data_IF_985633543592
#
_entry.id   IF_985633543592
#
_cell.length_a   1.000
_cell.length_b   1.000
_cell.length_c   1.000
_cell.angle_alpha   90.00
_cell.angle_beta   90.00
_cell.angle_gamma   90.00
#
_symmetry.space_group_name_H-M   'P 1'
#
loop_
_entity.id
_entity.type
_entity.pdbx_description
1 polymer ?
#
# COMPACT_ATOMS: atom_id res chain seq x y z
N UNK A 1 -2.77 28.10 79.16
CA UNK A 1 -3.91 28.41 79.25
C UNK A 1 -4.65 29.38 78.88
N UNK A 2 -5.58 29.58 78.20
CA UNK A 2 -6.33 30.59 77.69
C UNK A 2 -6.50 31.27 75.78
N UNK A 3 -7.25 30.53 75.63
CA UNK A 3 -7.72 30.84 73.69
C UNK A 3 -7.53 32.15 73.14
N UNK A 4 -7.24 32.66 72.46
CA UNK A 4 -7.12 33.65 71.53
C UNK A 4 -8.09 33.33 69.91
N UNK A 5 -9.48 33.47 69.96
CA UNK A 5 -10.02 32.88 68.55
C UNK A 5 -9.85 34.89 67.79
N UNK A 6 -9.23 34.23 66.64
CA UNK A 6 -9.33 35.38 66.02
C UNK A 6 -10.34 34.74 64.55
N UNK A 7 -11.14 35.38 64.89
CA UNK A 7 -12.23 35.58 63.33
C UNK A 7 -11.44 36.03 61.86
N UNK A 8 -11.76 34.68 61.17
CA UNK A 8 -11.36 35.12 59.77
C UNK A 8 -12.58 35.47 59.39
N UNK A 9 -12.59 36.55 58.76
CA UNK A 9 -13.32 37.60 57.57
C UNK A 9 -12.75 36.92 56.21
N UNK A 10 -14.18 36.54 55.76
CA UNK A 10 -14.02 36.02 54.62
C UNK A 10 -14.49 37.32 53.39
N UNK A 11 -13.78 38.12 52.59
CA UNK A 11 -14.39 38.50 51.46
C UNK A 11 -14.46 37.80 50.50
N UNK A 12 -15.80 37.43 50.19
CA UNK A 12 -16.65 36.73 49.06
C UNK A 12 -16.39 37.41 47.80
N UNK A 13 -15.13 37.62 46.67
CA UNK A 13 -15.01 38.42 46.36
C UNK A 13 -16.28 37.66 44.42
N UNK A 14 -17.26 38.39 44.56
CA UNK A 14 -18.09 37.37 43.22
C UNK A 14 -17.33 38.35 41.70
N UNK A 15 -16.48 37.70 41.19
CA UNK A 15 -16.02 37.92 39.87
C UNK A 15 -17.28 37.17 38.99
N UNK A 16 -17.95 37.96 38.86
CA UNK A 16 -19.47 37.89 37.32
C UNK A 16 -18.64 38.21 36.38
N UNK A 17 -17.90 37.19 35.75
CA UNK A 17 -16.95 36.80 34.46
C UNK A 17 -18.62 36.93 33.18
N UNK A 18 -19.06 38.40 33.15
CA UNK A 18 -19.80 38.96 31.75
C UNK A 18 -19.28 37.93 30.05
N UNK A 19 -19.34 36.83 29.82
CA UNK A 19 -18.85 36.38 28.21
C UNK A 19 -19.45 37.18 27.38
N UNK A 20 -19.24 38.05 27.26
CA UNK A 20 -19.48 39.10 25.88
C UNK A 20 -19.04 37.99 24.78
N UNK A 21 -19.56 36.61 24.02
CA UNK A 21 -19.57 36.17 22.51
C UNK A 21 -20.61 36.84 22.19
N UNK A 22 -19.72 38.39 21.36
CA UNK A 22 -19.76 38.17 20.20
C UNK A 22 -19.71 37.24 19.00
N UNK A 23 -21.18 36.85 18.93
CA UNK A 23 -21.46 36.05 17.65
C UNK A 23 -20.50 36.77 16.21
N UNK A 24 -19.64 36.07 15.63
CA UNK A 24 -19.15 36.45 14.56
C UNK A 24 -19.91 36.60 13.86
N UNK A 25 -19.79 38.09 13.27
CA UNK A 25 -20.68 38.25 11.51
C UNK A 25 -20.37 36.83 10.77
N UNK A 26 -20.95 36.40 9.89
CA UNK A 26 -20.80 35.42 9.01
C UNK A 26 -21.43 35.69 7.76
N UNK A 27 -21.66 36.82 7.73
CA UNK A 27 -22.09 37.43 6.34
C UNK A 27 -20.73 37.83 5.36
N UNK A 28 -20.86 36.70 4.78
CA UNK A 28 -19.65 36.96 3.32
C UNK A 28 -19.62 38.39 2.56
N UNK A 29 -18.77 39.19 2.96
CA UNK A 29 -18.69 39.92 1.35
C UNK A 29 -18.26 39.84 -0.05
N UNK A 30 -18.48 40.29 -0.64
CA UNK A 30 -18.25 40.38 -2.22
C UNK A 30 -17.12 39.57 -2.57
N UNK A 31 -16.13 39.50 -1.96
CA UNK A 31 -14.92 39.28 -2.37
C UNK A 31 -14.37 37.93 -1.50
N UNK A 32 -15.20 37.68 -0.51
CA UNK A 32 -15.28 36.92 0.15
C UNK A 32 -15.74 35.22 -0.75
N UNK A 33 -16.95 36.32 -0.84
CA UNK A 33 -17.90 34.93 -1.89
C UNK A 33 -17.26 34.49 -3.62
N UNK A 34 -16.29 35.51 -4.00
CA UNK A 34 -15.41 35.58 -5.02
C UNK A 34 -14.26 34.63 -4.38
N UNK A 35 -13.69 34.48 -4.16
CA UNK A 35 -12.53 34.16 -3.43
C UNK A 35 -12.85 32.14 -2.96
N UNK A 36 -13.84 32.19 -2.60
CA UNK A 36 -14.66 30.87 -2.32
C UNK A 36 -15.22 30.32 -3.53
N UNK A 37 -15.33 30.85 -4.37
CA UNK A 37 -16.44 29.95 -6.08
C UNK A 37 -14.55 30.11 -6.51
N UNK A 38 -13.84 30.79 -6.44
CA UNK A 38 -12.30 30.31 -7.16
C UNK A 38 -11.45 28.95 -6.19
N UNK A 39 -11.68 29.09 -5.26
CA UNK A 39 -10.84 28.14 -4.80
C UNK A 39 -11.79 26.75 -4.46
N UNK A 40 -13.08 27.02 -4.56
CA UNK A 40 -13.63 25.69 -4.97
C UNK A 40 -13.29 24.95 -6.49
N UNK A 41 -13.23 25.53 -7.30
CA UNK A 41 -12.81 25.48 -8.49
C UNK A 41 -11.44 25.05 -9.05
N UNK A 42 -10.43 25.91 -8.24
CA UNK A 42 -9.40 25.60 -8.15
C UNK A 42 -8.79 24.13 -7.29
N UNK A 43 -9.44 23.84 -6.46
CA UNK A 43 -9.61 22.58 -5.80
C UNK A 43 -10.24 21.54 -6.38
N UNK A 44 -11.42 22.07 -7.14
CA UNK A 44 -11.78 20.79 -8.13
C UNK A 44 -11.04 20.24 -8.90
N UNK A 45 -10.07 21.58 -9.81
CA UNK A 45 -9.24 21.01 -10.78
C UNK A 45 -7.97 20.29 -10.60
N UNK A 46 -7.84 20.36 -9.69
CA UNK A 46 -6.49 19.75 -8.75
C UNK A 46 -6.96 18.31 -8.26
N UNK A 47 -8.05 18.30 -8.04
CA UNK A 47 -8.58 16.99 -7.92
C UNK A 47 -8.59 15.99 -8.83
N UNK A 48 -9.16 16.54 -10.28
CA UNK A 48 -9.30 16.26 -11.68
C UNK A 48 -7.69 15.60 -11.70
N UNK A 49 -7.17 16.49 -11.88
CA UNK A 49 -5.39 16.29 -11.82
C UNK A 49 -4.49 15.79 -11.01
N UNK A 50 -5.11 14.76 -9.80
CA UNK A 50 -4.61 13.97 -8.83
C UNK A 50 -3.78 14.45 -8.29
N UNK A 51 -3.76 16.09 -8.37
CA UNK A 51 -3.11 16.90 -7.08
C UNK A 51 -3.97 17.16 -5.88
N UNK A 52 -4.21 16.21 -4.72
CA UNK A 52 -4.78 15.90 -3.73
C UNK A 52 -4.85 16.53 -2.34
N UNK A 53 -3.35 16.83 -2.41
CA UNK A 53 -2.76 17.75 -0.94
C UNK A 53 -3.14 19.16 -1.52
N UNK A 54 -2.83 19.52 -2.88
CA UNK A 54 -3.13 20.80 -2.98
C UNK A 54 -5.10 21.33 -3.15
N UNK A 55 -5.66 20.07 -3.65
CA UNK A 55 -7.00 20.28 -4.09
C UNK A 55 -7.45 20.34 -2.23
N UNK A 56 -6.78 19.32 -1.11
CA UNK A 56 -6.76 19.69 0.31
C UNK A 56 -7.26 20.76 0.47
N UNK A 57 -5.76 21.71 0.29
CA UNK A 57 -5.61 23.08 0.50
C UNK A 57 -6.66 24.16 0.13
N UNK A 58 -7.17 24.01 -0.96
CA UNK A 58 -7.98 24.97 -1.81
C UNK A 58 -9.64 24.61 -0.65
N UNK A 59 -9.65 23.80 -0.50
CA UNK A 59 -10.80 23.24 0.19
C UNK A 59 -10.87 24.01 1.49
N UNK A 60 -9.41 23.52 2.42
CA UNK A 60 -9.52 23.93 3.75
C UNK A 60 -9.74 25.52 4.03
N UNK A 61 -9.11 26.37 2.72
CA UNK A 61 -8.99 27.98 2.37
C UNK A 61 -10.84 27.87 2.79
N UNK A 62 -11.70 27.17 1.70
CA UNK A 62 -12.76 27.65 2.00
C UNK A 62 -13.55 27.17 3.12
N UNK A 63 -13.53 26.43 3.64
CA UNK A 63 -13.78 26.28 5.54
C UNK A 63 -13.57 27.31 6.31
N UNK A 64 -12.15 28.08 6.09
CA UNK A 64 -11.86 29.11 6.97
C UNK A 64 -12.46 30.15 6.58
N UNK A 65 -13.00 30.38 5.33
CA UNK A 65 -14.23 31.28 4.83
C UNK A 65 -15.21 31.40 5.31
N UNK A 66 -15.90 30.09 5.14
CA UNK A 66 -17.06 29.59 5.39
C UNK A 66 -17.09 28.01 5.94
N UNK A 67 -16.71 27.68 7.54
CA UNK A 67 -16.95 27.05 7.64
C UNK A 67 -18.16 25.85 7.82
N UNK A 68 -19.94 26.20 7.58
CA UNK A 68 -20.65 25.48 6.91
C UNK A 68 -20.49 24.82 5.95
N UNK A 69 -19.79 25.19 4.52
CA UNK A 69 -19.18 25.08 3.27
C UNK A 69 -19.84 23.27 3.04
N UNK A 70 -20.67 22.60 2.89
CA UNK A 70 -20.92 21.28 2.80
C UNK A 70 -20.27 20.64 1.58
N UNK A 71 -19.93 21.50 1.01
CA UNK A 71 -19.35 21.04 -0.98
C UNK A 71 -17.86 21.16 -0.61
N UNK A 72 -17.13 21.96 0.36
CA UNK A 72 -15.75 22.06 0.29
C UNK A 72 -14.99 20.80 1.62
N UNK A 73 -16.50 20.52 2.88
CA UNK A 73 -16.65 19.53 3.54
C UNK A 73 -16.35 18.25 2.79
N UNK A 74 -16.99 17.95 1.94
CA UNK A 74 -17.40 16.91 0.92
C UNK A 74 -16.35 16.63 0.39
N UNK A 75 -15.56 17.56 -0.61
CA UNK A 75 -14.16 17.39 -1.60
C UNK A 75 -13.48 17.41 -0.53
N UNK A 76 -13.26 17.52 0.90
CA UNK A 76 -12.60 17.30 1.66
C UNK A 76 -11.52 15.77 2.39
N UNK A 77 -13.55 15.07 2.29
CA UNK A 77 -13.58 13.91 2.59
C UNK A 77 -13.00 13.39 1.44
N UNK A 78 -13.29 13.19 0.22
CA UNK A 78 -12.68 12.77 -1.02
C UNK A 78 -11.14 13.09 -0.75
N UNK A 79 -10.52 14.26 -0.72
CA UNK A 79 -8.89 14.22 -0.51
C UNK A 79 -8.54 13.30 0.49
N UNK A 80 -8.59 13.33 1.25
CA UNK A 80 -8.23 12.51 2.67
C UNK A 80 -8.53 11.12 2.06
N UNK A 81 -9.29 10.26 1.15
CA UNK A 81 -9.96 9.09 1.10
C UNK A 81 -8.30 8.80 0.02
N UNK A 82 -8.27 9.52 -0.76
CA UNK A 82 -7.41 9.34 -1.92
C UNK A 82 -6.40 9.36 -1.39
N UNK A 83 -5.65 10.28 -0.50
CA UNK A 83 -4.59 10.21 0.07
C UNK A 83 -4.37 8.98 1.34
N UNK A 84 -5.56 8.12 1.29
CA UNK A 84 -5.25 7.19 2.02
C UNK A 84 -5.59 7.43 3.86
N UNK A 85 -5.63 8.31 4.50
CA UNK A 85 -6.50 9.05 5.44
C UNK A 85 -8.12 9.07 5.97
N UNK A 86 -8.18 7.04 5.58
CA UNK A 86 -9.72 6.89 5.67
C UNK A 86 -10.62 7.14 7.12
N UNK A 87 -9.70 7.68 8.14
CA UNK A 87 -10.01 7.83 9.10
C UNK A 87 -10.71 9.75 9.42
N UNK A 88 -9.13 10.19 8.86
CA UNK A 88 -9.87 11.72 8.36
C UNK A 88 -10.92 12.02 7.88
N UNK A 89 -10.70 10.85 6.95
CA UNK A 89 -12.03 11.18 5.22
C UNK A 89 -13.24 10.76 6.21
N UNK A 90 -13.55 9.56 7.17
CA UNK A 90 -14.55 9.37 7.78
C UNK A 90 -15.29 10.40 8.68
N UNK A 91 -13.99 11.06 9.22
CA UNK A 91 -14.86 12.51 10.14
C UNK A 91 -15.35 13.41 9.29
N UNK A 92 -15.18 14.15 7.90
CA UNK A 92 -15.06 15.17 7.46
C UNK A 92 -16.60 14.39 6.37
N UNK A 93 -16.88 13.06 5.82
CA UNK A 93 -17.54 12.67 5.20
C UNK A 93 -19.28 12.59 6.56
N UNK A 94 -19.24 12.34 7.61
CA UNK A 94 -20.13 12.48 8.27
C UNK A 94 -20.20 13.55 9.04
N UNK A 95 -19.86 14.72 8.84
CA UNK A 95 -20.37 16.04 9.48
C UNK A 95 -21.29 16.47 7.88
N UNK A 96 -21.27 15.87 6.42
CA UNK A 96 -21.73 16.68 5.38
C UNK A 96 -23.35 16.08 5.76
N UNK A 97 -24.05 17.73 5.80
CA UNK A 97 -25.22 17.50 5.47
C UNK A 97 -26.20 17.19 4.26
N UNK A 98 -25.33 15.54 3.65
CA UNK A 98 -26.52 15.53 2.32
C UNK A 98 -27.70 16.34 2.10
N UNK A 99 -28.56 16.79 2.45
CA UNK A 99 -29.91 17.62 1.82
C UNK A 99 -29.31 18.89 1.73
N UNK A 100 -28.23 19.65 1.85
CA UNK A 100 -27.47 20.89 1.51
C UNK A 100 -26.93 20.38 0.06
N UNK A 101 -26.53 19.39 -0.33
CA UNK A 101 -25.73 19.02 -2.24
C UNK A 101 -26.55 18.88 -2.87
N UNK A 102 -26.39 19.04 -4.11
CA UNK A 102 -27.05 19.59 -4.99
C UNK A 102 -27.36 17.94 -6.16
N UNK A 103 -28.22 17.56 -6.44
CA UNK A 103 -28.88 16.30 -6.39
C UNK A 103 -27.90 14.90 -7.34
N UNK A 104 -26.89 16.04 -7.99
CA UNK A 104 -26.18 15.10 -8.97
C UNK A 104 -24.70 14.79 -7.88
N UNK A 105 -24.45 15.67 -6.73
CA UNK A 105 -23.81 15.53 -6.03
C UNK A 105 -24.14 14.14 -4.81
N UNK A 106 -25.31 14.27 -4.96
CA UNK A 106 -25.70 13.12 -3.53
C UNK A 106 -25.58 12.20 -3.54
N UNK A 107 -25.19 11.55 -5.19
CA UNK A 107 -25.22 10.12 -5.52
C UNK A 107 -23.64 9.88 -5.07
N UNK A 108 -22.53 10.86 -5.82
CA UNK A 108 -21.44 10.41 -5.41
C UNK A 108 -20.93 10.88 -3.98
N UNK A 109 -21.64 11.30 -3.37
CA UNK A 109 -21.80 11.13 -1.49
C UNK A 109 -21.95 10.31 -0.79
N UNK A 110 -23.51 9.10 -1.87
CA UNK A 110 -23.27 7.82 -1.26
C UNK A 110 -22.50 6.66 -1.54
N UNK A 111 -22.15 6.73 -2.82
CA UNK A 111 -20.60 6.28 -3.16
C UNK A 111 -19.53 6.31 -2.39
N UNK A 112 -18.81 7.86 -2.37
CA UNK A 112 -17.84 8.01 -1.41
C UNK A 112 -17.88 7.44 0.06
N UNK A 113 -19.15 8.08 0.40
CA UNK A 113 -19.59 7.58 1.92
C UNK A 113 -19.28 6.16 2.24
N UNK A 114 -19.93 5.12 0.98
CA UNK A 114 -20.00 3.58 1.20
C UNK A 114 -18.42 3.13 1.27
N UNK A 115 -17.35 3.63 0.38
CA UNK A 115 -15.59 3.30 0.00
C UNK A 115 -15.62 3.47 1.57
N UNK A 116 -15.64 4.89 2.00
CA UNK A 116 -15.09 5.52 3.34
C UNK A 116 -15.51 4.45 4.36
N UNK A 117 -16.68 4.32 4.48
CA UNK A 117 -17.04 3.28 5.64
C UNK A 117 -16.24 1.57 5.40
N UNK A 118 -16.04 1.00 4.25
CA UNK A 118 -15.37 0.03 4.09
C UNK A 118 -14.23 -0.29 4.27
N UNK A 119 -13.60 1.22 3.85
CA UNK A 119 -12.10 0.98 3.90
C UNK A 119 -11.88 1.57 5.78
N UNK A 120 -13.07 2.29 6.67
CA UNK A 120 -12.81 1.79 8.11
C UNK A 120 -13.68 0.69 8.64
N UNK A 121 -13.46 -0.38 7.95
CA UNK A 121 -14.46 -1.75 8.71
C UNK A 121 -15.57 -1.67 9.03
N UNK A 122 -16.32 -0.60 8.80
CA UNK A 122 -17.61 -0.64 9.64
C UNK A 122 -18.95 -1.37 7.52
N UNK A 123 -18.76 -1.96 7.64
CA UNK A 123 -19.03 -2.96 6.54
C UNK A 123 -20.86 -2.87 6.16
N UNK A 124 -21.44 -3.12 7.15
CA UNK A 124 -22.58 -2.72 7.26
C UNK A 124 -23.03 -1.76 6.91
N UNK A 125 -22.31 -0.08 7.27
CA UNK A 125 -22.68 0.83 6.92
C UNK A 125 -22.19 1.32 5.93
N UNK A 126 -21.03 0.88 4.95
CA UNK A 126 -21.01 0.74 3.99
C UNK A 126 -21.51 0.31 2.42
N UNK A 127 -22.11 -1.12 3.27
CA UNK A 127 -23.42 -1.93 2.13
C UNK A 127 -25.04 -0.61 2.11
N UNK A 128 -25.13 -0.41 2.87
CA UNK A 128 -25.93 0.82 2.85
C UNK A 128 -26.31 1.76 2.08
N UNK A 129 -24.73 2.51 2.08
CA UNK A 129 -24.43 4.02 1.17
C UNK A 129 -24.12 3.11 -0.50
N UNK A 130 -23.73 2.02 -0.16
CA UNK A 130 -23.20 1.53 -1.83
C UNK A 130 -24.24 0.94 -2.63
N UNK A 131 -25.12 0.20 -1.52
CA UNK A 131 -27.01 0.07 -2.91
C UNK A 131 -27.74 1.47 -2.52
N UNK A 132 -27.99 2.17 -1.97
CA UNK A 132 -28.03 3.83 -2.01
C UNK A 132 -27.53 3.99 -3.47
N UNK A 133 -25.79 4.06 -3.62
CA UNK A 133 -25.73 4.94 -4.62
C UNK A 133 -26.05 3.58 -6.37
N UNK A 134 -26.03 2.82 -6.10
CA UNK A 134 -26.23 1.33 -6.76
C UNK A 134 -27.55 1.75 -7.47
N UNK A 135 -28.94 1.71 -6.63
CA UNK A 135 -30.20 1.72 -6.87
C UNK A 135 -30.69 3.35 -7.64
N UNK A 136 -29.58 3.99 -7.15
CA UNK A 136 -30.11 5.62 -7.89
C UNK A 136 -29.19 5.62 -9.40
N UNK A 137 -28.39 4.91 -9.41
CA UNK A 137 -26.80 5.15 -10.17
C UNK A 137 -27.53 4.24 -11.52
N UNK A 138 -27.11 4.65 -12.96
CA UNK A 138 -27.95 4.15 -14.08
C UNK A 138 -26.42 3.13 -14.31
N UNK A 139 -27.07 1.91 -15.42
CA UNK A 139 -26.33 1.24 -15.26
C UNK A 139 -24.53 1.23 -15.50
N UNK A 140 -24.23 2.20 -16.94
CA UNK A 140 -23.28 3.15 -16.88
C UNK A 140 -22.35 3.17 -15.67
N UNK A 141 -22.94 3.84 -14.75
CA UNK A 141 -22.15 4.63 -13.75
C UNK A 141 -22.15 3.67 -13.24
N UNK A 142 -22.65 2.86 -12.59
CA UNK A 142 -22.76 1.29 -11.69
C UNK A 142 -21.48 0.63 -12.14
N UNK A 143 -21.21 0.26 -13.16
CA UNK A 143 -20.08 -0.14 -14.14
C UNK A 143 -19.00 0.57 -13.77
N UNK A 144 -19.11 1.90 -14.59
CA UNK A 144 -18.11 2.82 -14.08
C UNK A 144 -17.14 2.95 -12.69
N UNK A 145 -18.01 2.89 -11.84
CA UNK A 145 -17.77 3.13 -10.54
C UNK A 145 -16.98 2.10 -9.65
N UNK A 146 -17.32 0.77 -10.23
CA UNK A 146 -17.33 -0.30 -9.59
C UNK A 146 -18.10 -0.44 -7.89
N UNK A 147 -19.26 -0.20 -7.66
CA UNK A 147 -20.05 -0.27 -6.85
C UNK A 147 -20.17 -1.35 -6.84
N UNK A 148 -20.43 -2.43 -7.70
CA UNK A 148 -20.50 -3.79 -7.39
C UNK A 148 -19.52 -5.01 -7.02
N UNK A 149 -18.21 -4.38 -7.15
CA UNK A 149 -16.38 -5.11 -6.75
C UNK A 149 -16.78 -4.32 -4.92
N UNK A 150 -17.06 -3.05 -4.74
CA UNK A 150 -17.23 -2.80 -3.31
C UNK A 150 -17.78 -3.57 -2.05
N UNK A 151 -19.24 -3.59 -3.04
CA UNK A 151 -20.35 -4.80 -2.42
C UNK A 151 -19.88 -5.84 -2.29
N UNK A 152 -19.04 -6.47 -3.29
CA UNK A 152 -18.26 -8.16 -2.77
C UNK A 152 -17.64 -8.03 -1.59
N UNK A 153 -17.05 -7.13 -2.06
CA UNK A 153 -15.36 -6.70 -1.26
C UNK A 153 -16.27 -6.88 0.46
N UNK A 154 -17.08 -5.97 0.74
CA UNK A 154 -17.45 -5.98 1.90
C UNK A 154 -18.53 -7.50 2.44
N UNK A 155 -19.04 -8.28 1.92
CA UNK A 155 -19.35 -9.81 1.56
C UNK A 155 -18.69 -10.45 2.22
N UNK A 156 -17.54 -10.75 1.00
CA UNK A 156 -16.23 -11.36 1.53
C UNK A 156 -15.48 -11.00 2.79
N UNK A 157 -15.09 -9.44 3.42
CA UNK A 157 -14.73 -9.25 4.56
C UNK A 157 -15.58 -9.57 5.59
N UNK A 158 -16.82 -9.82 5.68
CA UNK A 158 -17.82 -10.10 6.70
C UNK A 158 -17.31 -11.47 7.00
N UNK A 159 -17.15 -12.42 5.75
CA UNK A 159 -16.87 -13.50 5.63
C UNK A 159 -14.93 -13.97 6.63
N UNK A 160 -14.63 -13.70 5.98
CA UNK A 160 -13.17 -13.48 6.37
C UNK A 160 -12.39 -12.93 7.81
N UNK A 161 -13.40 -12.10 7.77
CA UNK A 161 -12.64 -11.67 9.56
C UNK A 161 -13.77 -12.29 10.74
N UNK A 162 -14.55 -12.95 10.43
CA UNK A 162 -15.14 -14.25 11.52
C UNK A 162 -14.20 -15.22 11.45
N UNK A 163 -13.26 -15.32 10.32
CA UNK A 163 -12.34 -16.59 10.48
C UNK A 163 -10.99 -16.83 10.41
N UNK A 164 -10.67 -15.57 11.24
CA UNK A 164 -9.13 -15.12 11.45
C UNK A 164 -7.95 -16.51 11.76
N UNK A 165 -7.26 -16.07 10.91
CA UNK A 165 -6.40 -17.33 10.57
C UNK A 165 -4.93 -17.04 12.17
N UNK A 166 -4.46 -17.77 12.56
CA UNK A 166 -3.62 -17.77 13.51
C UNK A 166 -1.92 -17.47 13.42
N UNK A 167 -2.16 -15.83 13.25
CA UNK A 167 -1.11 -15.46 13.17
C UNK A 167 -0.87 -14.00 13.85
N UNK A 168 0.30 -13.87 14.22
CA UNK A 168 0.77 -12.32 14.99
C UNK A 168 1.43 -11.75 14.10
N UNK A 169 0.96 -10.20 13.92
CA UNK A 169 1.60 -9.42 13.78
C UNK A 169 1.99 -7.84 14.32
N UNK A 170 3.12 -7.65 13.96
CA UNK A 170 4.04 -6.36 14.57
C UNK A 170 4.69 -5.46 13.41
N UNK A 171 4.56 -4.18 13.56
CA UNK A 171 5.56 -3.42 13.63
C UNK A 171 6.82 -3.35 13.43
N UNK A 172 8.07 -3.63 12.35
CA UNK A 172 8.96 -4.10 12.39
C UNK A 172 9.89 -3.20 12.76
N UNK A 173 9.37 -1.88 13.70
CA UNK A 173 10.12 -1.25 14.80
C UNK A 173 11.00 0.33 13.88
N UNK A 174 11.35 0.79 14.71
CA UNK A 174 12.16 2.05 14.04
C UNK A 174 13.45 1.88 13.78
N UNK A 175 14.47 0.28 13.82
CA UNK A 175 15.45 0.24 13.24
C UNK A 175 15.39 -0.19 11.61
N UNK A 176 13.92 -0.07 11.29
CA UNK A 176 13.91 -0.28 9.60
C UNK A 176 13.05 1.28 9.56
N UNK A 177 11.32 1.24 10.63
CA UNK A 177 10.45 1.83 9.34
C UNK A 177 11.15 3.28 10.03
N UNK A 178 10.62 4.22 9.65
CA UNK A 178 10.58 5.56 9.70
C UNK A 178 8.86 6.61 9.89
N UNK A 179 9.31 7.64 9.90
CA UNK A 179 8.14 8.57 9.31
C UNK A 179 7.51 8.51 7.49
N UNK A 180 8.26 7.81 6.77
CA UNK A 180 8.42 7.99 5.65
C UNK A 180 8.26 6.61 4.56
N UNK A 181 7.89 6.43 3.65
CA UNK A 181 7.62 4.81 3.33
C UNK A 181 8.27 4.19 3.12
N UNK A 182 8.48 3.04 3.79
CA UNK A 182 8.99 1.75 4.08
C UNK A 182 8.45 0.22 3.50
N UNK A 183 8.42 0.07 2.43
CA UNK A 183 8.02 -1.17 1.69
C UNK A 183 8.77 -2.46 0.66
N UNK A 184 8.19 -3.22 0.17
CA UNK A 184 8.95 -3.97 -0.37
C UNK A 184 10.14 -4.67 0.16
N UNK A 185 9.98 -5.65 1.30
CA UNK A 185 10.74 -6.57 2.26
C UNK A 185 11.38 -7.96 0.94
N UNK A 186 12.52 -7.84 1.43
CA UNK A 186 12.88 -8.91 0.60
C UNK A 186 13.97 -10.11 1.11
N UNK A 187 14.29 -11.27 1.29
CA UNK A 187 14.91 -11.37 2.50
C UNK A 187 15.41 -12.58 2.32
N UNK A 188 16.93 -13.06 2.55
CA UNK A 188 17.75 -14.16 1.78
C UNK A 188 17.15 -15.40 2.75
N UNK A 189 17.50 -16.74 2.23
CA UNK A 189 17.52 -17.85 2.99
C UNK A 189 17.72 -18.23 3.97
N UNK A 190 18.60 -17.75 4.48
CA UNK A 190 19.33 -17.84 6.02
C UNK A 190 18.55 -17.09 7.15
N UNK A 191 17.37 -16.21 6.47
CA UNK A 191 16.80 -15.11 7.25
C UNK A 191 17.50 -14.37 7.62
N UNK A 192 18.87 -13.76 6.93
CA UNK A 192 19.86 -12.79 8.00
C UNK A 192 19.82 -11.91 7.69
N UNK A 193 19.34 -11.62 6.13
CA UNK A 193 19.80 -10.18 5.38
C UNK A 193 18.25 -9.71 4.78
N UNK A 194 17.91 -8.25 5.29
CA UNK A 194 16.76 -8.25 4.78
C UNK A 194 17.03 -6.68 3.57
N UNK A 195 16.51 -6.57 2.27
CA UNK A 195 16.67 -5.49 1.49
C UNK A 195 15.27 -4.94 1.64
N UNK A 196 14.57 -3.70 1.29
CA UNK A 196 13.62 -3.00 1.54
C UNK A 196 14.00 -1.62 0.65
N UNK A 197 12.93 -1.53 0.57
CA UNK A 197 12.54 0.25 0.04
C UNK A 197 11.91 1.22 0.49
N UNK A 198 12.81 2.59 0.73
CA UNK A 198 12.14 3.69 1.47
C UNK A 198 12.41 4.90 0.31
N UNK A 199 11.86 5.98 0.94
CA UNK A 199 11.22 7.09 0.11
C UNK A 199 12.11 8.03 1.35
N UNK A 200 13.00 8.18 2.19
CA UNK A 200 13.91 9.17 3.20
C UNK A 200 14.60 9.98 2.64
N UNK A 201 15.12 11.27 3.44
CA UNK A 201 15.59 12.17 3.43
C UNK A 201 16.86 11.77 3.12
N UNK A 202 17.94 11.11 3.80
CA UNK A 202 19.33 9.88 3.58
C UNK A 202 19.16 9.83 1.59
N UNK A 203 17.64 9.94 1.24
CA UNK A 203 18.26 9.12 -0.40
C UNK A 203 19.02 9.91 -1.40
N UNK A 204 19.74 8.92 -1.91
CA UNK A 204 20.84 9.14 -2.76
C UNK A 204 20.51 10.18 -3.85
N UNK A 205 21.22 11.39 -3.65
CA UNK A 205 21.56 12.76 -4.53
C UNK A 205 20.27 13.31 -3.85
N UNK A 206 19.60 12.90 -2.81
CA UNK A 206 18.85 13.92 -1.60
C UNK A 206 17.44 14.38 -2.16
N UNK A 207 16.92 14.20 -4.07
CA UNK A 207 15.95 14.43 -4.98
C UNK A 207 14.40 14.32 -4.13
N UNK A 208 13.59 15.08 -4.88
CA UNK A 208 12.12 14.65 -4.46
C UNK A 208 11.64 14.26 -6.01
N UNK A 209 10.84 13.65 -6.19
CA UNK A 209 9.97 13.48 -7.02
C UNK A 209 8.78 14.53 -7.43
N UNK A 210 9.47 15.49 -8.49
CA UNK A 210 8.87 16.60 -8.28
C UNK A 210 7.70 16.44 -9.39
N UNK A 211 7.80 15.92 -10.14
CA UNK A 211 6.76 15.83 -11.37
C UNK A 211 5.43 14.68 -11.19
N UNK A 212 5.86 13.82 -10.16
CA UNK A 212 4.52 13.02 -9.41
C UNK A 212 4.37 13.21 -8.47
N UNK A 213 4.89 12.75 -7.08
CA UNK A 213 4.32 13.30 -5.70
C UNK A 213 4.84 14.13 -4.66
N UNK A 214 6.26 14.31 -5.39
CA UNK A 214 6.88 15.08 -4.13
C UNK A 214 7.43 14.74 -3.39
N UNK A 215 7.50 13.14 -3.21
CA UNK A 215 8.40 12.55 -1.68
C UNK A 215 9.43 12.41 -2.57
N UNK A 216 10.48 11.99 -1.09
CA UNK A 216 11.91 11.62 -1.56
C UNK A 216 12.12 10.34 -3.23
N UNK A 217 12.87 10.35 -3.78
CA UNK A 217 12.92 9.41 -4.80
C UNK A 217 13.46 7.51 -4.23
N UNK A 218 12.63 6.65 -4.70
CA UNK A 218 13.09 5.64 -3.68
C UNK A 218 14.40 4.69 -4.13
N UNK A 219 15.22 4.69 -2.70
CA UNK A 219 16.21 4.10 -2.73
C UNK A 219 16.08 2.79 -2.02
N UNK A 220 17.04 1.70 -1.78
CA UNK A 220 17.29 0.60 -1.64
C UNK A 220 17.65 0.82 -0.37
N UNK A 221 17.50 0.25 0.56
CA UNK A 221 18.38 -0.04 2.09
C UNK A 221 18.52 -1.52 2.28
N UNK A 222 19.39 -1.69 3.12
CA UNK A 222 19.70 -2.90 4.30
C UNK A 222 19.61 -2.93 5.54
N UNK A 223 19.20 -4.49 6.14
CA UNK A 223 19.17 -5.02 7.65
C UNK A 223 19.83 -5.73 7.61
N UNK A 224 20.55 -6.37 8.33
CA UNK A 224 21.15 -7.71 8.83
C UNK A 224 20.86 -7.90 10.35
N UNK A 225 20.57 -9.00 10.67
CA UNK A 225 20.45 -10.38 11.89
C UNK A 225 21.93 -10.15 12.30
N UNK A 226 22.06 -9.67 13.66
CA UNK A 226 23.49 -10.13 14.37
C UNK A 226 23.45 -11.24 15.29
N UNK A 227 24.16 -11.86 14.93
CA UNK A 227 24.27 -13.34 15.53
C UNK A 227 24.85 -13.47 17.05
N UNK A 228 24.93 -12.24 17.16
CA UNK A 228 25.15 -11.91 18.78
C UNK A 228 24.32 -11.83 20.00
N UNK A 229 23.32 -11.13 19.20
CA UNK A 229 21.96 -11.04 20.28
C UNK A 229 20.62 -11.18 19.63
N UNK A 230 20.84 -11.16 18.52
CA UNK A 230 19.50 -12.28 17.35
C UNK A 230 18.51 -10.71 17.03
N UNK A 231 19.15 -9.76 17.38
CA UNK A 231 18.62 -8.34 16.54
C UNK A 231 19.12 -7.43 15.56
N UNK A 232 17.97 -7.46 14.89
CA UNK A 232 18.14 -6.26 13.73
C UNK A 232 19.08 -5.22 13.84
N UNK A 233 19.71 -5.15 12.90
CA UNK A 233 20.44 -4.23 13.05
C UNK A 233 20.00 -2.55 12.79
N UNK A 234 20.21 -1.53 12.35
CA UNK A 234 19.45 -0.03 12.11
C UNK A 234 19.92 0.12 10.44
N UNK A 235 18.41 0.08 10.15
CA UNK A 235 18.84 -0.08 7.85
C UNK A 235 19.83 1.18 7.92
N UNK A 236 20.54 0.83 6.62
CA UNK A 236 20.91 1.86 6.17
C UNK A 236 21.01 1.71 4.24
N UNK A 237 21.47 2.61 3.85
CA UNK A 237 21.99 2.89 2.87
C UNK A 237 22.40 1.61 1.79
N UNK A 238 21.55 0.96 0.82
CA UNK A 238 22.62 -0.13 0.14
C UNK A 238 24.12 0.16 -0.16
N UNK A 239 24.92 -0.84 0.44
CA UNK A 239 25.97 -0.39 -0.18
C UNK A 239 26.72 -0.72 -1.59
N UNK A 240 27.75 0.18 -2.11
CA UNK A 240 27.69 0.11 -3.76
C UNK A 240 27.63 1.26 -4.00
N UNK A 241 26.98 0.79 -6.11
CA UNK A 241 26.28 1.56 -6.74
C UNK A 241 24.83 0.82 -7.39
N UNK A 242 24.18 0.08 -6.18
CA UNK A 242 23.26 0.23 -6.49
C UNK A 242 21.89 1.51 -6.45
N UNK A 243 21.74 1.90 -5.94
CA UNK A 243 21.11 3.47 -5.63
C UNK A 243 21.84 4.22 -7.05
N UNK A 244 20.46 4.97 -7.68
CA UNK A 244 21.02 6.56 -8.51
C UNK A 244 20.39 7.45 -7.69
N UNK A 245 20.19 9.02 -8.39
CA UNK A 245 19.53 9.90 -7.87
C UNK A 245 17.88 9.80 -8.12
N UNK A 246 17.44 8.98 -8.78
CA UNK A 246 16.04 8.68 -9.28
C UNK A 246 15.50 7.59 -8.44
N UNK A 247 14.75 6.77 -9.40
CA UNK A 247 14.04 5.52 -8.63
C UNK A 247 14.81 4.44 -8.88
N UNK A 248 14.61 3.79 -7.46
CA UNK A 248 15.55 2.26 -7.68
C UNK A 248 14.87 1.33 -6.56
N UNK A 249 13.64 0.64 -6.66
CA UNK A 249 12.78 0.20 -6.30
C UNK A 249 13.46 -1.54 -5.98
N UNK A 250 13.02 -1.82 -4.65
CA UNK A 250 13.78 -3.54 -4.03
C UNK A 250 12.64 -4.14 -5.20
N UNK A 251 13.17 -5.06 -5.40
CA UNK A 251 12.19 -6.25 -6.16
C UNK A 251 12.12 -7.53 -5.59
N UNK A 252 13.44 -7.91 -5.68
CA UNK A 252 13.54 -9.28 -4.89
C UNK A 252 15.41 -9.61 -4.40
N UNK A 253 15.95 -10.19 -3.24
CA UNK A 253 16.79 -10.32 -3.55
C UNK A 253 17.04 -11.92 -3.55
N UNK A 254 18.04 -12.64 -3.94
CA UNK A 254 18.07 -14.22 -3.91
C UNK A 254 18.15 -14.54 -3.21
N UNK A 255 17.89 -16.07 -3.00
CA UNK A 255 17.56 -16.88 -2.05
C UNK A 255 19.39 -17.33 -1.50
N UNK A 256 20.51 -16.80 -1.86
CA UNK A 256 21.97 -17.11 -1.83
C UNK A 256 22.62 -15.80 -1.03
N UNK A 257 21.95 -14.41 -1.10
CA UNK A 257 22.16 -13.13 -1.15
C UNK A 257 22.89 -12.76 -1.98
N UNK A 258 23.28 -13.47 -3.36
CA UNK A 258 24.52 -12.93 -4.49
C UNK A 258 23.98 -11.79 -5.86
N UNK A 259 22.35 -12.29 -5.69
CA UNK A 259 21.60 -10.86 -6.88
C UNK A 259 20.96 -10.01 -6.39
N UNK A 260 20.43 -8.97 -6.82
CA UNK A 260 19.67 -8.32 -6.19
C UNK A 260 19.11 -7.68 -7.33
N UNK A 261 17.66 -8.49 -7.77
CA UNK A 261 16.70 -7.40 -8.77
C UNK A 261 15.83 -6.49 -8.59
N UNK A 262 16.25 -4.99 -9.11
CA UNK A 262 15.55 -3.97 -8.97
C UNK A 262 14.59 -3.53 -9.83
N UNK A 263 13.77 -2.76 -9.50
CA UNK A 263 12.89 -2.24 -10.39
C UNK A 263 13.41 -0.37 -10.93
N UNK A 264 13.78 0.14 -11.60
CA UNK A 264 14.26 1.65 -12.02
C UNK A 264 13.59 1.76 -12.79
N UNK A 265 13.64 3.62 -12.24
CA UNK A 265 12.64 4.21 -13.46
C UNK A 265 13.72 5.26 -13.80
N UNK A 266 13.96 5.75 -14.74
CA UNK A 266 14.86 6.78 -14.99
C UNK A 266 14.35 7.83 -16.09
N UNK A 267 13.95 9.20 -16.11
CA UNK A 267 13.25 9.72 -17.27
C UNK A 267 14.41 9.58 -18.61
N UNK A 268 14.21 9.15 -19.76
CA UNK A 268 14.86 9.71 -20.79
C UNK A 268 15.46 8.15 -21.21
N UNK A 269 15.49 7.35 -20.10
CA UNK A 269 16.95 6.80 -20.12
C UNK A 269 16.24 4.98 -20.24
N UNK A 270 15.20 4.86 -18.76
CA UNK A 270 14.38 4.05 -18.92
C UNK A 270 13.12 4.05 -19.47
N UNK A 271 12.60 2.79 -19.78
CA UNK A 271 11.31 2.82 -20.99
C UNK A 271 10.05 3.54 -20.08
N UNK A 272 9.06 2.53 -19.28
CA UNK A 272 8.17 2.46 -18.35
C UNK A 272 8.73 2.38 -16.28
N UNK A 273 9.80 2.27 -16.91
CA UNK A 273 10.26 1.08 -15.53
C UNK A 273 11.25 -0.12 -16.05
N UNK A 274 12.21 -0.53 -16.10
CA UNK A 274 12.98 -1.80 -16.20
C UNK A 274 13.27 -2.00 -15.29
N UNK A 275 13.55 -3.84 -15.17
CA UNK A 275 13.92 -4.71 -13.84
C UNK A 275 15.48 -4.92 -14.54
N UNK A 276 16.40 -4.98 -13.68
CA UNK A 276 17.68 -4.68 -13.49
C UNK A 276 17.98 -5.47 -12.45
N UNK A 277 19.57 -6.27 -12.78
CA UNK A 277 20.27 -7.29 -12.18
C UNK A 277 21.34 -6.55 -11.11
N UNK A 278 21.75 -6.56 -9.92
CA UNK A 278 22.92 -6.24 -9.65
C UNK A 278 23.30 -7.76 -8.94
N UNK A 279 25.02 -7.42 -8.44
CA UNK A 279 25.76 -9.10 -8.52
C UNK A 279 26.58 -8.24 -6.90
N UNK A 280 26.30 -9.18 -6.39
CA UNK A 280 27.34 -8.89 -4.69
C UNK A 280 29.12 -9.02 -5.22
N UNK A 281 29.87 -8.14 -5.36
CA UNK A 281 31.40 -8.51 -5.00
C UNK A 281 32.14 -8.81 -4.01
N UNK A 282 33.08 -9.93 -4.29
CA UNK A 282 33.97 -10.23 -3.44
C UNK A 282 34.25 -9.40 -2.21
N UNK A 283 33.79 -8.31 -2.02
CA UNK A 283 34.12 -7.45 -1.38
C UNK A 283 33.08 -7.04 -0.52
N UNK A 284 31.73 -7.23 -0.47
CA UNK A 284 30.31 -7.19 -0.23
C UNK A 284 30.01 -6.18 -0.70
N UNK A 285 30.68 -5.44 -1.74
CA UNK A 285 29.61 -4.42 -2.12
C UNK A 285 28.84 -4.67 -3.15
N UNK A 286 27.40 -3.70 -3.45
CA UNK A 286 26.93 -4.68 -4.92
C UNK A 286 27.61 -3.43 -5.84
N UNK A 287 27.92 -4.16 -7.19
CA UNK A 287 28.20 -3.58 -8.51
C UNK A 287 26.76 -2.67 -9.00
N UNK A 288 27.35 -2.18 -10.46
CA UNK A 288 26.56 -1.20 -10.74
C UNK A 288 25.30 -2.21 -11.55
N UNK A 289 24.18 -2.40 -11.36
CA UNK A 289 23.11 -2.53 -12.06
C UNK A 289 22.69 -3.33 -13.34
N UNK A 290 22.48 -4.18 -14.16
CA UNK A 290 22.50 -4.49 -15.66
C UNK A 290 21.09 -4.27 -15.94
N UNK A 291 20.25 -4.53 -16.88
CA UNK A 291 18.86 -4.92 -17.28
C UNK A 291 19.18 -6.66 -17.25
N UNK A 292 18.36 -6.93 -16.58
CA UNK A 292 18.01 -8.53 -15.97
C UNK A 292 18.17 -9.06 -17.44
N UNK A 293 17.92 -8.42 -18.59
CA UNK A 293 17.93 -9.01 -19.72
C UNK A 293 18.31 -8.53 -20.72
N UNK A 294 19.22 -8.24 -22.02
CA UNK A 294 19.81 -7.44 -22.80
C UNK A 294 18.95 -7.77 -23.67
N UNK A 295 18.40 -6.87 -24.87
CA UNK A 295 17.88 -6.67 -25.95
C UNK A 295 16.77 -7.48 -26.17
N UNK A 296 15.67 -8.74 -24.68
CA UNK A 296 15.14 -9.13 -24.97
C UNK A 296 13.83 -8.62 -25.18
N UNK A 297 12.99 -8.94 -25.73
CA UNK A 297 11.55 -8.34 -25.53
C UNK A 297 10.51 -8.91 -24.74
N UNK A 298 10.88 -9.77 -24.36
CA UNK A 298 9.99 -10.65 -23.18
C UNK A 298 10.03 -10.37 -22.39
N UNK A 299 11.44 -9.81 -21.55
CA UNK A 299 11.22 -8.70 -19.83
C UNK A 299 11.73 -7.41 -20.65
N UNK A 300 11.73 -6.50 -19.65
CA UNK A 300 11.94 -4.75 -20.17
C UNK A 300 11.22 -4.79 -21.64
N UNK A 301 9.99 -4.96 -22.04
CA UNK A 301 9.22 -4.92 -22.74
C UNK A 301 8.76 -3.14 -22.92
N UNK A 302 7.90 -3.08 -24.06
CA UNK A 302 7.24 -1.58 -23.73
C UNK A 302 6.24 -1.71 -23.31
N UNK A 303 5.69 -2.47 -22.20
CA UNK A 303 5.18 -2.50 -21.23
C UNK A 303 4.94 -2.09 -20.26
N UNK A 304 4.53 -1.73 -19.26
CA UNK A 304 4.96 -1.70 -17.89
C UNK A 304 4.87 -3.07 -17.72
N UNK A 305 6.18 -3.15 -16.36
CA UNK A 305 6.69 -4.33 -16.01
C UNK A 305 7.51 -4.42 -14.88
N UNK A 306 6.92 -4.96 -13.68
CA UNK A 306 7.20 -4.84 -12.20
C UNK A 306 7.34 -6.21 -11.40
N UNK A 307 7.39 -6.06 -10.61
CA UNK A 307 7.82 -7.58 -9.25
C UNK A 307 8.27 -8.40 -9.83
N UNK A 308 9.43 -8.44 -10.02
CA UNK A 308 10.06 -10.03 -10.15
C UNK A 308 11.06 -10.75 -9.16
N UNK A 309 10.80 -12.02 -8.85
CA UNK A 309 10.94 -12.96 -8.09
C UNK A 309 11.83 -14.07 -8.99
N UNK A 310 12.72 -14.27 -8.58
CA UNK A 310 13.30 -15.23 -8.91
C UNK A 310 13.55 -16.96 -8.10
N UNK A 311 13.50 -17.86 -8.71
CA UNK A 311 13.43 -19.11 -8.31
C UNK A 311 15.11 -19.73 -7.80
N UNK A 312 15.15 -20.24 -6.48
CA UNK A 312 16.69 -20.57 -5.57
C UNK A 312 17.38 -20.53 -6.82
N UNK A 313 17.15 -21.89 -8.02
CA UNK A 313 18.39 -22.31 -8.75
C UNK A 313 18.46 -21.55 -9.85
N UNK A 314 18.01 -19.94 -9.86
CA UNK A 314 17.94 -18.94 -10.59
C UNK A 314 17.62 -19.22 -12.18
N UNK A 315 16.91 -20.01 -12.25
CA UNK A 315 16.29 -20.83 -13.55
C UNK A 315 14.86 -20.04 -14.06
N UNK A 316 14.36 -19.98 -13.08
CA UNK A 316 12.82 -19.38 -13.49
C UNK A 316 12.38 -17.53 -13.35
N UNK A 317 12.51 -16.90 -13.65
CA UNK A 317 11.67 -15.85 -13.34
C UNK A 317 10.29 -15.81 -13.04
N UNK A 318 9.23 -15.13 -11.90
CA UNK A 318 8.12 -14.47 -12.45
C UNK A 318 8.28 -12.92 -12.27
N UNK A 319 7.48 -12.31 -12.98
CA UNK A 319 7.17 -10.74 -13.16
C UNK A 319 5.74 -10.53 -13.29
N UNK A 320 5.30 -9.55 -13.62
CA UNK A 320 4.13 -8.94 -13.76
C UNK A 320 4.57 -7.80 -14.70
N UNK A 321 3.30 -7.93 -15.43
CA UNK A 321 3.50 -7.17 -17.05
C UNK A 321 1.77 -6.69 -17.73
N UNK A 322 1.48 -5.45 -17.95
CA UNK A 322 0.20 -5.14 -18.71
C UNK A 322 0.14 -5.68 -20.02
N UNK A 323 0.80 -6.16 -20.38
CA UNK A 323 1.10 -6.71 -21.70
C UNK A 323 -0.22 -6.73 -22.36
N UNK A 324 -0.57 -6.89 -23.61
CA UNK A 324 -1.81 -7.52 -24.40
C UNK A 324 -1.70 -8.88 -24.43
N UNK A 325 -2.85 -8.82 -24.50
CA UNK A 325 -3.18 -11.02 -24.67
C UNK A 325 -3.16 -11.49 -23.22
N UNK A 326 -3.10 -10.81 -22.16
CA UNK A 326 -3.41 -11.17 -20.30
C UNK A 326 -4.89 -11.43 -20.32
N UNK A 327 -4.86 -11.86 -18.78
CA UNK A 327 -6.38 -12.05 -18.23
C UNK A 327 -7.03 -10.97 -17.90
N UNK A 328 -6.23 -10.07 -17.58
CA UNK A 328 -6.45 -8.85 -16.76
C UNK A 328 -6.00 -7.25 -17.11
N UNK A 329 -5.40 -6.34 -16.18
CA UNK A 329 -4.85 -5.28 -16.20
C UNK A 329 -3.49 -5.59 -16.27
N UNK A 330 -3.13 -5.98 -15.21
CA UNK A 330 -1.61 -6.14 -15.06
C UNK A 330 -1.58 -7.44 -14.90
N UNK A 331 -0.63 -8.27 -15.36
CA UNK A 331 -0.59 -10.32 -14.76
C UNK A 331 0.67 -10.41 -14.75
N UNK A 332 0.74 -11.91 -13.85
CA UNK A 332 1.53 -12.75 -13.87
C UNK A 332 1.85 -13.47 -14.91
N UNK A 333 3.69 -13.06 -15.32
CA UNK A 333 3.95 -13.97 -16.61
C UNK A 333 5.01 -14.97 -15.63
N UNK A 334 5.26 -15.67 -16.22
CA UNK A 334 6.79 -16.55 -15.90
C UNK A 334 8.08 -16.75 -17.15
N UNK A 335 9.10 -16.52 -16.75
CA UNK A 335 9.83 -17.02 -17.87
C UNK A 335 11.39 -17.76 -17.68
N UNK A 336 11.71 -18.71 -18.45
CA UNK A 336 12.66 -19.74 -18.05
C UNK A 336 14.06 -19.34 -19.00
N UNK A 337 14.82 -19.39 -18.13
CA UNK A 337 16.80 -19.41 -18.34
C UNK A 337 16.70 -20.48 -19.71
N UNK A 338 17.28 -20.02 -20.87
CA UNK A 338 17.79 -20.80 -21.88
C UNK A 338 19.25 -20.81 -21.88
N UNK A 339 20.06 -20.06 -21.69
CA UNK A 339 21.45 -20.22 -21.10
C UNK A 339 21.96 -19.38 -20.08
N UNK A 340 23.00 -18.74 -20.05
CA UNK A 340 23.93 -18.11 -18.72
C UNK A 340 23.49 -16.69 -18.65
N UNK A 341 22.74 -16.35 -19.83
CA UNK A 341 22.56 -14.97 -19.73
C UNK A 341 21.26 -14.32 -20.49
N UNK A 342 20.71 -15.47 -21.13
CA UNK A 342 19.48 -15.33 -22.26
C UNK A 342 18.58 -16.43 -21.26
N UNK A 343 17.22 -15.06 -21.44
CA UNK A 343 15.69 -15.98 -21.03
C UNK A 343 14.94 -16.22 -22.43
N UNK A 344 13.55 -17.14 -21.57
CA UNK A 344 13.20 -17.78 -23.16
C UNK A 344 11.91 -16.59 -23.36
N UNK A 345 10.92 -17.53 -23.54
CA UNK A 345 9.36 -17.05 -23.91
C UNK A 345 8.77 -16.63 -22.61
N UNK A 346 8.17 -15.07 -22.59
CA UNK A 346 7.56 -15.45 -21.40
C UNK A 346 5.84 -15.67 -21.47
N UNK A 347 5.31 -16.67 -20.53
CA UNK A 347 4.42 -16.87 -20.72
C UNK A 347 3.31 -16.29 -19.34
N UNK A 348 2.35 -16.41 -19.89
CA UNK A 348 0.56 -15.79 -18.93
C UNK A 348 0.39 -17.25 -17.93
N UNK A 349 0.57 -16.83 -16.49
CA UNK A 349 0.18 -17.91 -15.79
C UNK A 349 -1.42 -18.06 -15.67
N UNK A 350 -1.72 -17.82 -16.62
CA UNK A 350 -3.35 -17.85 -16.79
C UNK A 350 -4.74 -17.69 -15.45
N UNK A 351 -5.83 -17.80 -15.94
CA UNK A 351 -7.07 -17.67 -15.16
C UNK A 351 -6.94 -18.42 -13.88
N UNK A 352 -6.38 -19.43 -13.65
CA UNK A 352 -6.04 -19.95 -11.81
C UNK A 352 -5.61 -19.05 -11.18
N UNK A 353 -4.78 -18.35 -11.67
CA UNK A 353 -3.57 -17.59 -10.99
C UNK A 353 -3.72 -16.08 -11.17
N UNK A 354 -3.74 -15.91 -12.54
CA UNK A 354 -4.39 -13.80 -12.95
C UNK A 354 -5.68 -13.89 -13.11
N UNK A 355 -6.38 -12.85 -12.19
CA UNK A 355 -7.64 -12.35 -12.40
C UNK A 355 -8.49 -11.49 -13.67
N UNK A 356 -9.15 -10.95 -13.84
CA UNK A 356 -9.51 -10.08 -14.45
C UNK A 356 -9.20 -8.59 -14.12
N UNK A 357 -8.50 -8.13 -13.22
CA UNK A 357 -7.98 -7.22 -12.55
C UNK A 357 -6.76 -7.01 -12.56
N UNK A 358 -6.24 -6.85 -11.53
CA UNK A 358 -4.75 -6.29 -11.29
C UNK A 358 -3.89 -7.08 -10.50
N UNK A 359 -2.88 -7.70 -11.02
CA UNK A 359 -2.14 -8.61 -10.22
C UNK A 359 -0.64 -7.75 -9.80
N UNK A 360 -0.14 -7.94 -8.63
CA UNK A 360 0.99 -7.03 -8.49
C UNK A 360 2.50 -7.78 -7.52
N UNK A 361 3.64 -7.44 -7.32
CA UNK A 361 4.44 -7.90 -6.32
C UNK A 361 4.24 -9.25 -6.11
N UNK A 362 4.66 -10.25 -7.57
CA UNK A 362 4.80 -11.12 -6.99
C UNK A 362 6.34 -11.75 -6.43
N UNK A 363 6.25 -13.36 -5.68
CA UNK A 363 7.28 -13.34 -4.93
C UNK A 363 7.41 -15.42 -4.87
N UNK A 364 8.13 -15.85 -5.33
CA UNK A 364 8.32 -16.92 -5.23
C UNK A 364 8.78 -17.89 -4.03
N UNK A 365 8.70 -18.46 -3.52
CA UNK A 365 9.68 -19.04 -1.97
C UNK A 365 10.45 -19.83 -2.58
N UNK A 366 11.51 -19.92 -2.21
CA UNK A 366 13.30 -20.29 -2.20
C UNK A 366 12.94 -22.05 -2.76
N UNK A 367 12.09 -22.87 -1.77
CA UNK A 367 11.20 -23.95 -2.37
C UNK A 367 10.89 -24.20 -3.66
N UNK A 368 10.74 -23.36 -4.49
CA UNK A 368 9.94 -23.33 -5.95
C UNK A 368 8.66 -23.43 -5.95
N UNK A 369 7.89 -24.18 -5.14
CA UNK A 369 6.67 -24.33 -4.77
C UNK A 369 5.65 -23.10 -4.24
N UNK A 370 5.79 -22.43 -3.85
CA UNK A 370 4.80 -21.53 -3.21
C UNK A 370 5.02 -20.17 -3.97
N UNK A 371 4.27 -19.88 -4.47
CA UNK A 371 4.26 -18.31 -5.43
C UNK A 371 3.09 -17.41 -4.47
N UNK A 372 3.35 -15.87 -3.78
CA UNK A 372 2.84 -14.98 -3.14
C UNK A 372 2.71 -13.97 -4.70
N UNK A 373 1.56 -13.00 -3.90
CA UNK A 373 1.57 -11.88 -5.11
C UNK A 373 0.00 -11.21 -4.00
N UNK A 374 0.56 -10.12 -4.71
CA UNK A 374 -1.25 -8.89 -4.20
C UNK A 374 -2.47 -8.94 -5.73
N UNK A 375 -3.24 -9.23 -5.38
CA UNK A 375 -4.19 -8.77 -6.35
C UNK A 375 -5.24 -8.11 -5.73
N UNK A 376 -6.17 -7.54 -6.40
CA UNK A 376 -7.43 -6.99 -5.98
C UNK A 376 -8.77 -7.49 -7.18
N UNK A 377 -8.83 -8.64 -7.19
CA UNK A 377 -9.12 -9.44 -7.58
C UNK A 377 -10.92 -9.97 -6.83
N UNK A 378 -11.49 -10.98 -7.31
CA UNK A 378 -13.14 -10.80 -7.65
C UNK A 378 -13.40 -11.18 -5.50
N UNK A 379 -11.93 -11.92 -4.82
CA UNK A 379 -11.93 -12.70 -3.89
C UNK A 379 -11.02 -11.62 -2.74
N UNK A 380 -11.07 -10.28 -3.09
CA UNK A 380 -10.47 -9.30 -1.91
C UNK A 380 -11.51 -8.60 -0.94
N UNK A 381 -10.66 -8.56 0.11
CA UNK A 381 -11.12 -7.61 1.32
C UNK A 381 -11.10 -6.45 0.96
N UNK A 382 -10.20 -5.60 0.50
CA UNK A 382 -9.69 -4.52 0.67
C UNK A 382 -9.40 -3.96 -1.09
N UNK A 383 -8.01 -3.04 -1.11
CA UNK A 383 -7.68 -2.90 -2.39
C UNK A 383 -6.91 -4.12 -2.71
N UNK A 384 -5.46 -4.10 -2.80
CA UNK A 384 -4.98 -5.20 -2.97
C UNK A 384 -4.76 -6.36 -1.46
N UNK A 385 -5.05 -7.38 -2.02
CA UNK A 385 -4.77 -8.37 -0.82
C UNK A 385 -3.78 -9.45 -1.28
N UNK A 386 -2.89 -10.49 -0.34
CA UNK A 386 -1.91 -11.62 -0.51
C UNK A 386 -2.70 -12.47 -1.42
N UNK A 387 -2.52 -13.16 -1.91
CA UNK A 387 -2.98 -13.76 -2.61
C UNK A 387 -1.91 -15.19 -2.45
N UNK A 388 -1.49 -16.21 -2.74
CA UNK A 388 -1.19 -17.60 -2.58
C UNK A 388 -1.43 -18.84 -3.72
N UNK A 389 -0.57 -19.26 -4.38
CA UNK A 389 -0.79 -20.83 -5.21
C UNK A 389 0.53 -21.46 -4.83
N UNK A 390 0.19 -22.69 -4.52
CA UNK A 390 0.65 -24.01 -4.08
C UNK A 390 1.16 -24.53 -5.70
N UNK A 391 2.39 -25.31 -5.99
CA UNK A 391 2.90 -26.02 -7.05
C UNK A 391 2.65 -27.86 -6.31
N UNK A 392 1.77 -27.98 -7.54
CA UNK A 392 1.62 -29.45 -6.95
C UNK A 392 3.00 -30.45 -7.73
N UNK A 393 2.62 -31.90 -7.23
CA UNK A 393 3.94 -32.83 -7.80
C UNK A 393 4.14 -32.75 -9.11
N UNK A 394 2.65 -32.80 -10.25
CA UNK A 394 2.53 -32.85 -11.25
C UNK A 394 3.32 -31.73 -11.86
N UNK A 395 3.84 -30.59 -11.10
CA UNK A 395 4.05 -29.52 -11.53
C UNK A 395 3.21 -28.11 -12.08
N UNK A 396 1.89 -28.16 -11.89
CA UNK A 396 1.04 -27.13 -12.17
C UNK A 396 0.75 -26.76 -10.51
N UNK A 397 0.52 -25.16 -10.56
CA UNK A 397 -0.04 -24.43 -9.52
C UNK A 397 -1.57 -24.65 -9.19
N UNK A 398 -2.11 -24.69 -8.30
CA UNK A 398 -3.19 -24.45 -7.63
C UNK A 398 -4.15 -23.39 -8.05
N UNK A 399 -5.00 -23.00 -7.90
CA UNK A 399 -5.89 -21.98 -8.07
C UNK A 399 -5.93 -21.03 -6.63
N UNK A 400 -5.92 -19.84 -7.10
CA UNK A 400 -5.18 -18.39 -5.73
C UNK A 400 -5.85 -18.24 -4.96
N UNK A 401 -5.46 -18.75 -3.73
CA UNK A 401 -5.94 -18.05 -2.86
C UNK A 401 -5.72 -17.33 -1.90
N UNK A 402 -6.51 -16.62 -1.29
CA UNK A 402 -6.76 -15.34 -0.45
C UNK A 402 -5.80 -15.61 0.99
N UNK A 403 -5.28 -15.27 1.46
CA UNK A 403 -4.17 -15.59 2.30
C UNK A 403 -4.69 -15.17 3.81
N UNK A 404 -5.80 -14.44 3.58
CA UNK A 404 -6.84 -14.73 4.96
C UNK A 404 -6.91 -13.51 6.02
N UNK A 405 -7.86 -12.53 6.45
CA UNK A 405 -7.98 -11.80 7.80
C UNK A 405 -6.55 -12.96 9.32
N UNK A 406 -6.08 -11.96 10.14
CA UNK A 406 -5.43 -10.39 9.97
C UNK A 406 -4.66 -10.00 8.77
N UNK A 407 -4.23 -11.25 8.00
CA UNK A 407 -3.14 -10.47 7.06
C UNK A 407 -3.88 -9.35 6.48
N UNK A 408 -4.54 -10.33 5.36
CA UNK A 408 -5.30 -9.44 4.63
C UNK A 408 -6.65 -8.48 5.47
N UNK A 409 -7.03 -7.24 5.21
CA UNK A 409 -7.72 -5.97 5.87
C UNK A 409 -8.53 -5.79 4.74
N UNK A 410 -9.51 -4.80 5.31
CA UNK A 410 -9.85 -3.74 4.13
C UNK A 410 -9.11 -2.62 3.28
N UNK A 411 -7.97 -2.62 3.72
CA UNK A 411 -6.80 -1.48 3.35
C UNK A 411 -6.22 -2.24 1.71
N UNK A 412 -4.82 -1.59 1.55
CA UNK A 412 -3.92 -2.22 0.81
C UNK A 412 -2.72 -3.11 1.12
N UNK A 413 -2.46 -4.40 0.88
CA UNK A 413 -1.44 -4.96 1.52
C UNK A 413 -0.68 -5.55 -0.26
N UNK A 414 0.31 -4.81 -0.02
CA UNK A 414 1.07 -5.12 -1.41
C UNK A 414 2.53 -6.14 -1.47
N UNK A 415 3.05 -6.08 -0.73
CA UNK A 415 4.66 -6.82 -0.61
C UNK A 415 5.04 -7.35 0.21
N UNK A 416 4.99 -8.65 -0.09
CA UNK A 416 5.50 -9.81 1.04
C UNK A 416 6.58 -10.30 0.46
N UNK A 417 7.34 -11.16 1.70
CA UNK A 417 8.22 -11.80 1.33
C UNK A 417 8.07 -12.81 2.51
N UNK A 418 8.56 -14.16 3.01
CA UNK A 418 8.76 -15.25 4.04
C UNK A 418 9.86 -16.05 4.16
N UNK A 419 10.39 -16.35 5.57
CA UNK A 419 11.74 -16.63 5.55
C UNK A 419 12.04 -18.48 4.89
N UNK A 420 12.80 -19.02 4.38
CA UNK A 420 12.68 -20.23 3.52
C UNK A 420 12.27 -21.64 4.33
N UNK A 421 12.27 -21.35 6.47
CA UNK A 421 11.32 -22.28 6.85
C UNK A 421 10.23 -21.54 7.12
N UNK A 422 9.05 -20.97 6.00
CA UNK A 422 7.79 -20.34 6.24
C UNK A 422 7.29 -20.19 7.66
N UNK A 423 8.24 -19.65 8.46
CA UNK A 423 7.67 -19.39 9.95
C UNK A 423 7.72 -17.91 10.14
N UNK A 424 8.57 -17.04 9.69
CA UNK A 424 8.14 -15.15 9.63
C UNK A 424 7.92 -15.13 8.37
N UNK A 425 7.05 -13.84 8.09
CA UNK A 425 6.72 -13.02 6.96
C UNK A 425 7.05 -11.39 7.25
N UNK A 426 7.37 -11.38 6.38
CA UNK A 426 7.93 -9.69 6.28
C UNK A 426 6.89 -8.86 5.41
N UNK A 427 5.70 -7.85 5.73
CA UNK A 427 4.69 -6.94 4.53
C UNK A 427 4.91 -5.68 4.87
N UNK A 428 4.92 -5.03 3.18
CA UNK A 428 4.65 -3.76 3.23
C UNK A 428 2.96 -3.37 3.15
N UNK A 429 2.78 -2.51 4.44
CA UNK A 429 1.27 -2.72 4.88
C UNK A 429 0.84 -1.09 5.38
N UNK A 430 -0.36 -0.91 5.33
CA UNK A 430 -0.98 0.10 6.16
C UNK A 430 -1.90 -0.12 7.34
N UNK A 431 -1.19 -0.76 8.38
CA UNK A 431 -2.23 -1.41 8.74
C UNK A 431 -1.84 -0.44 10.36
N UNK A 432 -2.74 -0.87 12.00
CA UNK A 432 -2.82 0.10 12.36
C UNK A 432 -1.77 -0.24 13.24
N UNK A 433 -1.12 1.48 14.14
CA UNK A 433 0.21 0.88 14.58
C UNK A 433 1.03 0.97 13.30
N UNK A 434 0.92 1.87 12.23
CA UNK A 434 2.72 2.18 11.10
C UNK A 434 2.84 3.37 11.93
N UNK A 435 4.38 3.44 11.88
CA UNK A 435 4.72 5.38 12.42
C UNK A 435 4.99 5.95 11.26
N UNK A 436 4.88 5.53 9.81
CA UNK A 436 4.98 6.50 8.73
C UNK A 436 3.81 6.32 7.56
N UNK A 437 4.17 6.40 6.49
CA UNK A 437 2.84 6.05 5.53
C UNK A 437 2.75 4.79 4.99
N UNK A 438 4.02 4.16 4.82
CA UNK A 438 3.55 2.42 4.92
C UNK A 438 5.08 2.52 5.58
N UNK A 439 4.52 1.08 6.03
CA UNK A 439 5.50 0.52 7.16
C UNK A 439 6.01 -1.27 7.02
N UNK A 440 6.72 -1.66 6.89
CA UNK A 440 7.22 -2.65 6.88
C UNK A 440 6.80 -3.91 8.28
N UNK A 441 6.02 -4.76 8.31
CA UNK A 441 5.55 -5.59 8.96
C UNK A 441 6.00 -6.96 9.53
N UNK A 442 6.56 -7.41 10.48
CA UNK A 442 6.72 -8.76 10.85
C UNK A 442 5.62 -9.78 11.00
N UNK A 443 5.20 -10.93 10.28
CA UNK A 443 3.82 -11.83 10.37
C UNK A 443 4.80 -13.17 11.16
N UNK A 444 4.22 -13.65 12.58
CA UNK A 444 4.25 -14.89 12.46
C UNK A 444 3.42 -15.97 12.02
N UNK A 445 3.58 -16.64 11.09
CA UNK A 445 3.32 -17.50 10.24
C UNK A 445 3.94 -19.31 10.81
N UNK A 446 4.37 -19.36 11.65
CA UNK A 446 4.89 -20.77 12.17
C UNK A 446 3.33 -21.42 12.69
N UNK A 447 1.95 -21.23 12.44
CA UNK A 447 0.71 -22.20 12.52
C UNK A 447 0.22 -22.34 11.81
N UNK A 448 0.71 -21.64 9.90
CA UNK A 448 -0.08 -21.69 8.60
C UNK A 448 0.23 -23.07 8.18
N UNK A 449 1.39 -23.42 8.11
CA UNK A 449 1.81 -25.08 7.74
C UNK A 449 1.90 -24.81 6.25
N UNK A 450 2.61 -23.50 5.56
CA UNK A 450 2.69 -23.41 4.44
C UNK A 450 3.27 -24.20 3.34
N UNK A 451 4.37 -24.31 4.55
CA UNK A 451 5.43 -25.51 2.73
C UNK A 451 4.95 -26.88 3.18
N UNK A 452 3.92 -27.48 3.49
CA UNK A 452 2.99 -28.57 4.16
C UNK A 452 3.87 -29.37 5.22
N UNK A 453 2.75 -30.00 6.20
CA UNK A 453 3.68 -30.56 7.01
C UNK A 453 5.27 -31.84 6.41
N UNK A 454 6.51 -31.40 7.16
CA UNK A 454 7.62 -32.46 6.31
C UNK A 454 7.10 -33.83 6.76
N UNK A 455 7.18 -34.37 5.40
CA UNK A 455 6.80 -36.05 5.18
C UNK A 455 6.08 -36.62 6.55
N UNK A 456 5.30 -36.95 6.98
CA UNK A 456 4.97 -38.25 8.04
C UNK A 456 5.90 -39.18 8.18
N UNK A 457 7.20 -39.16 8.72
CA UNK A 457 7.71 -40.26 9.12
C UNK A 457 6.99 -41.47 8.71
N UNK A 458 7.85 -42.53 7.71
CA UNK A 458 6.92 -44.04 7.62
C UNK A 458 6.96 -44.30 8.94
N UNK A 459 6.14 -44.54 9.92
CA UNK A 459 5.81 -45.39 10.95
C UNK A 459 5.68 -47.15 10.13
N UNK A 460 6.98 -47.54 10.37
CA UNK A 460 6.91 -49.05 9.79
C UNK A 460 6.39 -49.82 11.07
#
# INVERSE_FOLDING_TARGET
MGYLKYYCVMLIVFCGSVNYGQDRDTTLNIIEKGMIKYRLEDGKNKLFTYDYFGALQAFREVLQADPDNVLASFRIAECYYELKRFDLSMKYIDQVNKGKLKRKQRKDYSLLKGKIYHRNKRLDEAMVHLEEYKNSAKKKEVLDSEVDRYITQCKYAEVAMKDSIPVQIRNFGDHVNTVNPEYAPSITADGKTMIFTSRRPDTKGGGVDRQFDHKYFEDIYITTLDDSDGKWTKSKGIPGSLNTEFHDACLNISADGERIYIYRNILNVTRTGDIYVSKKSKSGKWGTPKPAADNNKEINSTYFESSASVTADGKVMYFVSDRPGGNGLADIYYIKKKGKSEWGEAVNMGPAINSKFDEKFVYVHPDGNLLFFSSDGNTSMGGYDIFYCVKGSDGKWSPAKNLGYPINTVLDEKTFTITADGKTAYIGAYYDGSLGDADIFEIDCSKLNLLGSEKSEEKK
#
